data_IF_879369353719
#
_entry.id   IF_879369353719
#
_cell.length_a   1.000
_cell.length_b   1.000
_cell.length_c   1.000
_cell.angle_alpha   90.00
_cell.angle_beta   90.00
_cell.angle_gamma   90.00
#
_symmetry.space_group_name_H-M   'P 1'
#
loop_
_entity.id
_entity.type
_entity.pdbx_description
1 polymer ?
#
# COMPACT_ATOMS: atom_id res chain seq x y z
N UNK A 1 1.74 7.18 29.21
CA UNK A 1 0.39 7.45 28.30
C UNK A 1 0.30 6.64 27.30
N UNK A 2 -1.12 5.54 27.55
CA UNK A 2 -0.84 4.25 26.80
C UNK A 2 -1.64 4.95 25.14
N UNK A 3 -1.23 4.83 24.12
CA UNK A 3 -1.45 5.14 22.86
C UNK A 3 -2.80 4.60 22.57
N UNK A 4 -4.17 5.13 22.20
CA UNK A 4 -5.78 4.85 22.13
C UNK A 4 -5.44 3.69 20.80
N UNK A 5 -4.66 4.17 19.46
CA UNK A 5 -5.08 3.45 18.15
C UNK A 5 -3.51 3.49 17.48
N UNK A 6 -2.73 2.60 16.58
CA UNK A 6 -2.33 3.08 15.51
C UNK A 6 -1.79 3.29 14.40
N UNK A 7 -1.13 4.00 13.97
CA UNK A 7 -0.98 4.61 12.33
C UNK A 7 0.27 3.96 12.08
N UNK A 8 -0.15 2.70 11.41
CA UNK A 8 1.18 2.45 10.04
C UNK A 8 1.18 2.56 8.84
N UNK A 9 2.47 3.06 8.37
CA UNK A 9 2.70 3.56 6.93
C UNK A 9 4.36 3.22 6.63
N UNK A 10 3.79 2.42 5.37
CA UNK A 10 5.09 2.18 4.61
C UNK A 10 5.16 2.99 3.71
N UNK A 11 6.93 3.03 3.74
CA UNK A 11 7.79 4.54 3.27
C UNK A 11 7.70 5.82 4.29
N UNK A 12 7.38 5.35 5.16
CA UNK A 12 6.86 6.25 6.03
C UNK A 12 8.35 7.35 6.47
N UNK A 13 9.81 6.88 6.04
CA UNK A 13 11.10 7.69 6.52
C UNK A 13 11.39 8.79 5.50
N UNK A 14 10.52 8.97 4.14
CA UNK A 14 11.03 10.09 3.48
C UNK A 14 9.63 10.43 2.50
N UNK A 15 9.85 11.81 1.99
CA UNK A 15 8.77 12.40 1.20
C UNK A 15 7.52 12.67 1.41
N UNK A 16 6.65 11.91 0.69
CA UNK A 16 5.02 11.88 1.12
C UNK A 16 4.77 11.16 2.32
N UNK A 17 5.75 10.15 2.45
CA UNK A 17 5.29 9.00 3.38
C UNK A 17 5.47 9.99 4.71
N UNK A 18 7.08 10.31 4.98
CA UNK A 18 7.45 11.20 5.73
C UNK A 18 6.49 12.40 6.40
N UNK A 19 5.57 13.15 5.37
CA UNK A 19 4.81 13.85 5.84
C UNK A 19 3.47 13.54 6.01
N UNK A 20 2.82 12.48 5.39
CA UNK A 20 2.09 12.18 6.10
C UNK A 20 1.87 11.52 7.66
N UNK A 21 3.24 10.63 7.55
CA UNK A 21 3.45 10.24 9.63
C UNK A 21 3.40 11.42 10.36
N UNK A 22 4.28 13.00 10.01
CA UNK A 22 4.51 14.15 10.32
C UNK A 22 2.53 14.67 10.84
N UNK A 23 1.94 14.52 9.69
CA UNK A 23 1.07 14.91 9.40
C UNK A 23 -0.08 14.41 10.98
N UNK A 24 -0.38 13.01 10.68
CA UNK A 24 -0.63 12.15 11.14
C UNK A 24 -0.19 12.64 13.18
N UNK A 25 1.02 12.25 13.23
CA UNK A 25 1.74 12.60 14.61
C UNK A 25 0.92 13.98 15.10
N UNK A 26 0.82 14.89 14.40
CA UNK A 26 0.53 16.36 14.61
C UNK A 26 -1.00 16.44 15.27
N UNK A 27 -1.86 15.50 14.63
CA UNK A 27 -3.11 16.08 14.61
C UNK A 27 -3.72 14.83 15.63
N UNK A 28 -3.14 13.67 15.96
CA UNK A 28 -3.14 12.97 16.99
C UNK A 28 -2.55 12.12 17.89
N UNK A 29 -2.08 13.36 18.52
CA UNK A 29 -0.93 12.94 19.77
C UNK A 29 -1.08 11.60 20.92
N UNK A 30 -2.67 10.83 20.53
CA UNK A 30 -2.93 10.02 21.13
C UNK A 30 -2.39 8.62 20.33
N UNK A 31 -2.19 8.28 18.54
CA UNK A 31 -1.39 7.78 18.26
C UNK A 31 -0.57 7.26 18.19
N UNK A 32 -0.12 5.68 18.08
CA UNK A 32 1.29 5.47 18.08
C UNK A 32 1.38 5.62 16.68
N UNK A 33 2.45 6.09 16.12
CA UNK A 33 2.93 6.36 14.80
C UNK A 33 3.82 5.43 14.27
N UNK A 34 3.93 4.63 13.61
CA UNK A 34 5.19 3.62 13.33
C UNK A 34 5.04 3.41 11.65
N UNK A 35 6.00 3.98 11.46
CA UNK A 35 7.09 4.34 10.08
C UNK A 35 7.52 3.08 9.23
N UNK A 36 7.68 2.28 8.34
CA UNK A 36 8.00 1.26 8.18
C UNK A 36 8.61 1.67 6.67
N UNK A 37 10.25 1.09 6.81
CA UNK A 37 11.12 1.14 5.63
C UNK A 37 12.28 -0.15 5.79
N UNK A 38 13.27 -0.27 4.62
CA UNK A 38 14.07 -0.90 4.84
C UNK A 38 15.45 -0.47 5.75
N UNK A 39 15.56 0.78 5.75
CA UNK A 39 16.26 1.71 6.99
C UNK A 39 15.43 3.23 7.04
N UNK A 40 16.36 3.88 8.06
CA UNK A 40 16.07 5.08 8.59
C UNK A 40 17.10 5.56 8.53
N UNK A 41 17.91 6.13 7.73
CA UNK A 41 19.54 6.97 7.39
C UNK A 41 19.09 8.07 8.22
N UNK A 42 18.00 9.03 8.16
CA UNK A 42 18.26 10.24 8.38
C UNK A 42 16.80 9.99 9.97
N UNK A 43 17.19 8.96 10.42
CA UNK A 43 16.01 9.08 12.24
C UNK A 43 14.94 9.85 11.49
N UNK A 44 13.97 9.51 10.47
CA UNK A 44 12.97 10.48 10.46
C UNK A 44 11.75 9.85 11.52
N UNK A 45 11.61 9.09 12.49
CA UNK A 45 11.07 9.12 13.22
C UNK A 45 11.57 9.79 14.29
N UNK A 46 12.75 10.12 15.18
CA UNK A 46 12.90 11.00 16.18
C UNK A 46 12.89 12.46 15.24
N UNK A 47 12.88 12.75 14.14
CA UNK A 47 12.70 14.10 13.34
C UNK A 47 11.49 14.47 13.35
N UNK A 48 10.55 13.69 13.36
CA UNK A 48 8.89 13.25 13.44
C UNK A 48 8.21 14.32 14.96
N UNK A 49 9.36 13.28 15.96
CA UNK A 49 9.15 13.38 17.59
C UNK A 49 9.79 14.89 18.04
N UNK A 50 10.74 15.11 17.29
CA UNK A 50 11.80 16.53 17.53
C UNK A 50 10.72 17.85 17.58
N UNK A 51 9.94 17.62 15.81
CA UNK A 51 9.37 18.67 15.54
C UNK A 51 7.69 18.62 15.89
N UNK A 52 7.39 17.69 16.36
CA UNK A 52 6.06 17.39 17.15
C UNK A 52 6.18 17.71 18.44
N UNK A 53 7.35 17.33 18.88
CA UNK A 53 7.49 17.63 20.97
C UNK A 53 7.09 16.49 21.28
N UNK A 54 6.85 15.42 20.44
CA UNK A 54 5.99 13.86 21.32
C UNK A 54 7.31 12.82 21.27
N UNK A 55 6.79 11.77 21.57
CA UNK A 55 7.68 10.65 21.22
C UNK A 55 6.86 9.14 21.36
N UNK A 56 5.72 9.81 20.24
CA UNK A 56 4.57 8.58 19.91
C UNK A 56 4.65 8.53 18.28
N UNK A 57 6.27 9.08 17.54
CA UNK A 57 6.60 7.97 16.07
C UNK A 57 7.50 7.32 16.78
N UNK A 58 7.68 5.82 16.16
CA UNK A 58 8.57 4.47 16.00
C UNK A 58 8.93 3.81 14.24
N UNK A 59 10.09 3.97 14.63
CA UNK A 59 10.74 3.05 13.12
C UNK A 59 10.49 1.65 13.06
N UNK A 60 10.21 0.93 12.24
CA UNK A 60 10.42 -0.51 12.40
C UNK A 60 10.82 -0.79 10.77
N UNK A 61 11.78 -1.82 10.87
CA UNK A 61 12.41 -1.80 9.29
C UNK A 61 11.36 -3.15 8.74
N UNK A 62 11.18 -2.95 7.38
CA UNK A 62 10.77 -3.94 6.83
C UNK A 62 10.89 -3.66 5.10
N UNK A 63 10.94 -4.98 4.75
CA UNK A 63 11.49 -5.03 3.44
C UNK A 63 10.47 -5.63 2.42
N UNK A 64 9.76 -4.95 1.73
CA UNK A 64 8.48 -5.45 0.93
C UNK A 64 8.63 -5.99 -0.57
N UNK A 65 10.44 -6.28 -0.80
CA UNK A 65 10.72 -6.97 -1.84
C UNK A 65 11.31 -8.67 -0.94
N UNK A 66 11.01 -8.93 -0.10
CA UNK A 66 11.37 -10.52 0.79
C UNK A 66 9.82 -10.38 1.39
N UNK A 67 9.08 -11.62 1.03
CA UNK A 67 8.09 -12.24 1.70
C UNK A 67 8.23 -12.60 2.55
N UNK A 68 9.39 -13.06 3.28
CA UNK A 68 9.59 -13.73 4.44
C UNK A 68 10.15 -12.55 5.30
N UNK A 69 10.43 -11.49 4.70
CA UNK A 69 10.83 -10.19 5.56
C UNK A 69 9.87 -9.18 6.26
N UNK A 70 8.28 -9.62 5.45
CA UNK A 70 7.15 -9.38 5.48
C UNK A 70 6.50 -9.99 6.68
N UNK A 71 6.65 -11.50 6.61
CA UNK A 71 6.34 -12.55 8.00
C UNK A 71 7.34 -12.62 9.01
N UNK A 72 8.20 -11.61 9.03
CA UNK A 72 9.27 -11.41 10.39
C UNK A 72 8.91 -10.17 11.17
N UNK A 73 8.39 -9.41 10.16
CA UNK A 73 7.53 -7.86 10.34
C UNK A 73 6.52 -8.16 11.28
N UNK A 74 5.48 -8.81 10.24
CA UNK A 74 3.98 -9.37 11.36
C UNK A 74 4.47 -10.13 12.68
N UNK A 75 5.54 -10.96 12.71
CA UNK A 75 5.58 -11.76 13.78
C UNK A 75 6.19 -10.82 14.99
N UNK A 76 7.04 -9.52 14.66
CA UNK A 76 7.19 -8.58 15.68
C UNK A 76 6.38 -8.23 15.86
N UNK A 77 5.08 -7.22 15.01
CA UNK A 77 3.71 -6.38 15.59
C UNK A 77 3.19 -7.75 16.43
N UNK A 78 3.33 -8.98 16.20
CA UNK A 78 2.53 -9.85 17.26
C UNK A 78 3.27 -10.03 18.60
N UNK A 79 4.27 -9.31 18.74
CA UNK A 79 4.97 -9.30 20.08
C UNK A 79 4.67 -7.78 20.79
N UNK A 80 4.92 -7.27 19.85
CA UNK A 80 4.93 -5.69 20.54
C UNK A 80 3.49 -5.10 20.87
N UNK A 81 2.75 -6.09 20.80
CA UNK A 81 1.21 -5.53 21.46
C UNK A 81 0.79 -3.93 21.16
N UNK A 82 0.91 -3.56 20.34
CA UNK A 82 0.40 -2.08 19.93
C UNK A 82 -0.98 -2.01 19.91
N UNK A 83 -1.47 -0.86 19.87
CA UNK A 83 -3.16 -0.52 19.86
C UNK A 83 -3.01 -1.16 18.66
N UNK A 84 -4.65 -1.56 18.56
CA UNK A 84 -5.21 -1.77 17.14
C UNK A 84 -4.93 -0.61 16.20
N UNK A 85 -4.74 -0.77 14.55
CA UNK A 85 -4.32 -0.04 13.52
C UNK A 85 -5.74 0.17 13.52
N UNK A 86 -5.95 1.96 13.42
CA UNK A 86 -6.81 2.52 13.01
C UNK A 86 -6.53 3.27 11.41
N UNK A 87 -5.08 3.57 11.26
CA UNK A 87 -4.62 4.03 9.84
C UNK A 87 -3.95 2.72 9.51
N UNK A 88 -4.10 2.33 7.96
CA UNK A 88 -3.11 1.17 7.45
C UNK A 88 -2.89 2.25 6.20
N UNK A 89 -1.41 2.46 5.95
CA UNK A 89 -1.09 3.61 4.84
C UNK A 89 -0.61 2.63 3.92
N UNK A 90 -0.21 2.06 2.74
CA UNK A 90 0.48 1.17 2.12
C UNK A 90 1.25 2.06 0.93
N UNK A 91 1.92 3.01 1.22
CA UNK A 91 2.44 3.95 0.38
C UNK A 91 3.65 3.56 -0.07
N UNK A 92 4.56 2.65 0.59
CA UNK A 92 5.93 2.51 -0.47
C UNK A 92 5.52 1.70 -1.67
N UNK A 93 6.68 2.69 -2.84
CA UNK A 93 6.72 2.39 -3.75
C UNK A 93 8.11 2.77 -4.79
N UNK A 94 8.72 1.70 -5.44
CA UNK A 94 9.91 1.41 -6.16
C UNK A 94 9.55 1.93 -7.72
N UNK A 95 10.32 2.49 -8.32
CA UNK A 95 9.95 2.52 -9.64
C UNK A 95 12.00 2.06 -10.64
N UNK A 96 12.02 1.26 -11.55
CA UNK A 96 13.17 0.39 -11.58
C UNK A 96 12.78 1.06 -13.01
N UNK A 97 13.33 2.14 -13.76
CA UNK A 97 13.09 2.61 -14.78
C UNK A 97 13.97 1.31 -16.35
N UNK A 98 14.75 0.60 -15.97
CA UNK A 98 15.85 -0.01 -16.73
C UNK A 98 15.14 -1.28 -17.06
N UNK A 99 15.91 -2.44 -17.14
CA UNK A 99 16.35 -3.59 -17.35
C UNK A 99 15.19 -3.98 -16.93
N UNK A 100 14.00 -5.02 -16.55
CA UNK A 100 13.32 -6.35 -15.35
C UNK A 100 13.91 -6.96 -14.16
N UNK A 101 13.74 -6.80 -12.80
CA UNK A 101 14.51 -6.93 -12.04
C UNK A 101 13.55 -8.28 -11.55
N UNK A 102 13.97 -9.33 -11.06
CA UNK A 102 13.19 -10.08 -10.01
C UNK A 102 13.60 -10.22 -8.27
N UNK A 103 13.14 -10.45 -7.78
CA UNK A 103 13.68 -10.25 -6.46
C UNK A 103 13.72 -11.80 -5.86
N UNK A 104 14.63 -12.21 -4.76
CA UNK A 104 14.99 -13.49 -4.31
C UNK A 104 13.43 -14.20 -4.47
N UNK A 105 12.60 -13.70 -4.32
CA UNK A 105 11.48 -14.82 -4.23
C UNK A 105 11.02 -15.34 -5.72
N UNK A 106 11.56 -14.61 -6.71
CA UNK A 106 11.34 -14.87 -8.11
C UNK A 106 10.24 -14.41 -8.57
N UNK A 107 9.53 -13.51 -8.16
CA UNK A 107 8.76 -12.07 -8.48
C UNK A 107 9.15 -10.95 -9.24
N UNK A 108 8.27 -10.07 -10.18
CA UNK A 108 8.99 -9.17 -10.89
C UNK A 108 8.92 -8.22 -9.43
N UNK A 109 10.67 -7.15 -9.33
CA UNK A 109 10.81 -6.38 -8.34
C UNK A 109 9.56 -5.31 -7.99
N UNK A 110 9.01 -4.62 -9.04
CA UNK A 110 8.15 -3.37 -9.11
C UNK A 110 7.14 -3.69 -8.46
N UNK A 111 6.05 -4.92 -9.16
CA UNK A 111 5.54 -5.61 -8.92
C UNK A 111 5.16 -6.30 -7.72
N UNK A 112 6.56 -6.51 -7.14
CA UNK A 112 6.55 -7.66 -5.60
C UNK A 112 6.36 -6.26 -4.68
N UNK A 113 7.28 -5.12 -4.62
CA UNK A 113 6.88 -4.38 -3.92
C UNK A 113 5.97 -3.90 -3.74
N UNK A 114 5.63 -2.83 -5.27
CA UNK A 114 4.31 -2.08 -5.18
C UNK A 114 3.12 -2.34 -4.62
N UNK A 115 3.01 -3.68 -4.78
CA UNK A 115 2.01 -4.72 -4.73
C UNK A 115 1.47 -5.96 -3.91
N UNK A 116 2.68 -6.82 -4.27
CA UNK A 116 2.91 -8.33 -3.36
C UNK A 116 2.95 -8.22 -2.07
N UNK A 117 3.96 -7.36 -1.61
CA UNK A 117 4.17 -7.67 -0.23
C UNK A 117 3.45 -6.52 0.34
N UNK A 118 2.59 -5.67 -0.17
CA UNK A 118 1.86 -4.79 0.65
C UNK A 118 0.23 -5.80 1.08
N UNK A 119 0.04 -6.62 -0.07
CA UNK A 119 -0.80 -7.30 0.15
C UNK A 119 -0.87 -8.29 1.25
N UNK A 120 0.44 -8.75 1.05
CA UNK A 120 0.80 -9.96 1.77
C UNK A 120 0.89 -8.95 3.59
N UNK A 121 1.19 -7.85 3.80
CA UNK A 121 1.72 -7.01 4.68
C UNK A 121 -0.53 -6.83 5.09
N UNK A 122 -1.33 -6.71 4.71
CA UNK A 122 -2.37 -6.54 4.92
C UNK A 122 -2.98 -7.37 5.27
N UNK A 123 -2.62 -8.42 4.49
CA UNK A 123 -3.45 -9.72 5.15
C UNK A 123 -2.95 -10.22 6.73
N UNK A 124 -1.58 -10.34 6.74
CA UNK A 124 -0.79 -10.91 7.95
C UNK A 124 -1.43 -9.61 9.16
N UNK A 125 -1.77 -8.62 9.17
CA UNK A 125 -2.48 -7.49 9.76
C UNK A 125 -3.68 -7.50 9.80
N UNK A 126 -4.21 -8.02 9.22
CA UNK A 126 -5.59 -7.27 9.12
C UNK A 126 -6.61 -8.32 10.39
N UNK A 127 -6.09 -9.23 11.68
CA UNK A 127 -6.34 -9.43 12.67
C UNK A 127 -6.65 -7.99 13.74
N UNK A 128 -5.48 -7.25 13.43
CA UNK A 128 -5.08 -6.09 14.14
C UNK A 128 -5.89 -4.88 14.19
N UNK A 129 -6.55 -4.79 12.59
CA UNK A 129 -6.90 -3.32 12.22
C UNK A 129 -8.27 -3.46 13.03
N UNK A 130 -8.18 -1.77 13.76
CA UNK A 130 -9.40 -1.87 14.50
C UNK A 130 -10.91 -2.48 13.69
N UNK A 131 -12.13 -1.91 14.15
CA UNK A 131 -13.47 -2.00 13.65
C UNK A 131 -13.89 -0.78 12.55
N UNK A 132 -12.94 0.01 12.69
CA UNK A 132 -13.36 1.53 11.72
C UNK A 132 -11.88 1.84 10.90
N UNK A 133 -10.71 0.43 10.83
CA UNK A 133 -9.95 0.80 10.23
C UNK A 133 -9.87 1.26 9.06
N UNK A 134 -9.14 2.53 8.47
CA UNK A 134 -8.79 2.91 7.23
C UNK A 134 -7.40 2.82 6.51
N UNK A 135 -7.82 2.06 5.23
CA UNK A 135 -6.83 1.63 4.28
C UNK A 135 -6.56 2.25 2.87
N UNK A 136 -5.25 2.98 2.99
CA UNK A 136 -4.97 3.95 2.00
C UNK A 136 -4.13 3.13 0.95
N UNK A 137 -4.08 3.13 -0.05
CA UNK A 137 -3.33 2.29 -0.86
C UNK A 137 -2.96 3.46 -1.92
N UNK A 138 -1.38 3.58 -1.86
CA UNK A 138 -0.65 4.88 -3.06
C UNK A 138 -0.68 4.85 -4.34
N UNK A 139 -1.67 4.62 -5.43
CA UNK A 139 -1.35 4.39 -6.57
C UNK A 139 -0.79 5.71 -7.46
N UNK A 140 -1.06 5.62 -8.79
CA UNK A 140 -0.65 6.96 -9.55
C UNK A 140 -1.05 7.21 -10.54
N UNK A 141 -1.60 8.13 -11.25
CA UNK A 141 -2.26 8.61 -12.66
C UNK A 141 -2.14 7.72 -13.35
N UNK A 142 -0.57 7.38 -13.72
CA UNK A 142 0.68 6.44 -14.33
C UNK A 142 -0.45 5.23 -14.95
N UNK A 143 -1.42 4.70 -14.01
CA UNK A 143 -2.26 3.75 -14.15
C UNK A 143 -3.54 3.86 -15.31
N UNK A 144 -3.66 5.09 -15.86
CA UNK A 144 -4.62 5.35 -16.75
C UNK A 144 -4.52 6.19 -17.84
N UNK A 145 -4.26 5.38 -19.02
CA UNK A 145 -3.17 5.99 -20.24
C UNK A 145 -4.27 6.80 -21.11
N UNK A 146 -5.45 7.32 -20.34
CA UNK A 146 -6.27 8.65 -20.32
C UNK A 146 -5.44 9.79 -19.73
N UNK A 147 -4.92 9.80 -18.86
CA UNK A 147 -4.10 10.69 -18.12
C UNK A 147 -2.75 11.26 -19.13
N UNK A 148 -2.41 10.40 -19.93
CA UNK A 148 -0.78 10.87 -20.93
C UNK A 148 0.06 11.53 -20.21
N UNK A 149 0.35 10.89 -19.06
CA UNK A 149 1.29 11.34 -17.89
C UNK A 149 3.33 11.24 -18.76
N UNK A 150 2.86 10.81 -19.73
CA UNK A 150 4.54 10.68 -20.92
C UNK A 150 4.88 9.50 -19.91
N UNK A 151 4.68 8.35 -19.31
CA UNK A 151 4.87 7.24 -19.09
C UNK A 151 4.27 6.15 -20.16
N UNK A 152 4.95 4.92 -20.75
CA UNK A 152 4.39 4.04 -21.54
C UNK A 152 2.79 3.41 -20.72
N UNK A 153 1.80 3.25 -21.05
CA UNK A 153 0.96 3.01 -20.93
C UNK A 153 0.54 1.45 -20.06
N UNK A 154 -0.33 1.51 -18.95
CA UNK A 154 -0.20 -0.01 -18.38
C UNK A 154 -1.00 -0.83 -19.02
N UNK A 155 -0.42 -1.76 -18.89
CA UNK A 155 -0.67 -3.19 -19.60
C UNK A 155 -1.20 -4.14 -18.09
N UNK A 156 -2.10 -4.87 -18.27
CA UNK A 156 -2.82 -5.97 -17.74
C UNK A 156 -2.85 -7.03 -18.44
N UNK A 157 -2.55 -8.08 -18.09
CA UNK A 157 -2.74 -9.08 -18.87
C UNK A 157 -3.06 -10.63 -17.74
N UNK A 158 -2.24 -10.79 -16.97
CA UNK A 158 -2.58 -11.74 -15.69
C UNK A 158 -1.68 -11.08 -14.06
N UNK A 159 -1.89 -11.52 -13.70
CA UNK A 159 -0.77 -11.24 -12.80
C UNK A 159 0.63 -12.38 -12.55
N UNK A 160 0.41 -13.32 -12.90
CA UNK A 160 1.17 -14.03 -13.51
C UNK A 160 2.09 -14.06 -14.46
N UNK A 161 2.11 -13.13 -15.52
CA UNK A 161 2.55 -12.38 -16.15
C UNK A 161 3.28 -10.98 -15.80
N UNK A 162 2.76 -10.35 -15.19
CA UNK A 162 3.00 -9.27 -14.16
C UNK A 162 4.28 -9.37 -13.18
N UNK A 163 4.12 -10.94 -12.51
CA UNK A 163 5.13 -11.61 -11.73
C UNK A 163 6.23 -11.78 -12.61
N UNK A 164 5.85 -12.90 -13.39
CA UNK A 164 7.17 -13.67 -14.10
C UNK A 164 6.57 -13.17 -15.52
N UNK A 165 7.62 -12.16 -15.93
CA UNK A 165 7.46 -12.24 -17.30
C UNK A 165 8.11 -12.66 -18.19
N UNK A 166 7.24 -12.76 -19.99
CA UNK A 166 7.65 -13.49 -21.04
C UNK A 166 8.91 -12.86 -21.47
N UNK A 167 9.64 -13.67 -22.05
CA UNK A 167 11.13 -12.42 -23.03
C UNK A 167 10.64 -11.52 -23.71
N UNK A 168 9.57 -11.60 -24.43
CA UNK A 168 8.57 -10.13 -25.06
C UNK A 168 8.32 -9.24 -24.19
N UNK A 169 7.48 -9.70 -22.99
CA UNK A 169 6.99 -8.73 -22.01
C UNK A 169 8.54 -8.03 -21.30
N UNK A 170 9.14 -8.88 -21.37
CA UNK A 170 9.94 -7.91 -20.63
C UNK A 170 10.87 -7.12 -20.88
N UNK A 171 11.01 -7.16 -22.46
CA UNK A 171 11.54 -5.98 -23.54
C UNK A 171 10.54 -4.68 -22.97
N UNK A 172 9.33 -5.10 -22.32
CA UNK A 172 9.20 -3.74 -21.99
C UNK A 172 9.90 -2.68 -20.91
N UNK A 173 9.92 -1.87 -21.23
CA UNK A 173 10.64 -1.01 -20.36
C UNK A 173 9.67 -0.68 -19.14
N UNK A 174 10.72 -0.77 -17.93
CA UNK A 174 10.66 -1.11 -16.60
C UNK A 174 9.56 0.53 -16.05
N UNK A 175 9.47 1.50 -16.88
CA UNK A 175 8.31 2.36 -16.72
C UNK A 175 7.33 2.07 -16.76
N UNK A 176 6.73 0.92 -17.82
CA UNK A 176 5.22 -0.05 -17.89
C UNK A 176 5.30 -0.43 -16.98
N UNK A 177 6.07 -1.43 -16.12
CA UNK A 177 5.73 -2.23 -15.39
C UNK A 177 5.66 -1.50 -13.88
N UNK A 178 6.04 -0.41 -13.60
CA UNK A 178 5.97 0.39 -12.84
C UNK A 178 3.89 0.98 -12.70
N UNK A 179 3.61 1.60 -14.48
CA UNK A 179 2.28 1.81 -14.44
C UNK A 179 1.40 1.05 -14.28
N UNK A 180 1.77 -0.50 -14.48
CA UNK A 180 0.81 -1.61 -14.24
C UNK A 180 0.77 -1.86 -12.76
N UNK A 181 2.16 -1.85 -12.09
CA UNK A 181 2.21 -2.07 -10.68
C UNK A 181 0.92 -0.90 -9.97
N UNK A 182 0.62 0.11 -10.54
CA UNK A 182 0.07 1.44 -10.24
C UNK A 182 -1.52 0.70 -10.34
N UNK A 183 -1.98 0.11 -11.24
CA UNK A 183 -2.82 -0.28 -12.23
C UNK A 183 -3.27 -1.67 -11.01
N UNK A 184 -2.59 -2.32 -10.56
CA UNK A 184 -3.10 -3.59 -9.62
C UNK A 184 -3.43 -2.89 -8.20
N UNK A 185 -2.34 -2.41 -7.65
CA UNK A 185 -3.09 -1.68 -6.74
C UNK A 185 -4.46 -0.98 -6.73
N UNK A 186 -4.92 -0.20 -7.93
CA UNK A 186 -6.33 0.56 -7.91
C UNK A 186 -7.26 -0.75 -8.07
N UNK A 187 -7.21 -1.86 -8.97
CA UNK A 187 -7.82 -3.20 -9.07
C UNK A 187 -7.88 -4.05 -7.68
N UNK A 188 -6.61 -4.32 -7.18
CA UNK A 188 -6.58 -4.87 -5.81
C UNK A 188 -7.51 -3.85 -4.31
N UNK A 189 -7.49 -2.37 -5.18
CA UNK A 189 -8.47 -2.06 -3.96
C UNK A 189 -9.84 -2.27 -4.21
N UNK A 190 -10.26 -2.01 -5.36
CA UNK A 190 -11.68 -2.87 -5.51
C UNK A 190 -12.66 -3.97 -5.32
N UNK A 191 -11.53 -4.87 -5.73
CA UNK A 191 -11.39 -6.12 -5.07
C UNK A 191 -11.24 -6.85 -3.54
N UNK A 192 -10.88 -5.49 -2.93
CA UNK A 192 -10.17 -5.59 -1.72
C UNK A 192 -12.03 -4.86 -0.83
N UNK A 193 -12.53 -3.95 -1.76
CA UNK A 193 -13.47 -2.88 -0.94
C UNK A 193 -14.76 -4.18 -1.49
N UNK A 194 -14.67 -5.02 -2.08
CA UNK A 194 -16.00 -5.92 -2.88
C UNK A 194 -16.38 -6.62 -1.25
N UNK A 195 -15.23 -7.03 -0.77
CA UNK A 195 -15.10 -7.86 0.29
C UNK A 195 -15.30 -7.83 1.67
N UNK A 196 -14.72 -6.27 1.75
CA UNK A 196 -14.71 -5.97 2.94
C UNK A 196 -16.44 -5.44 3.32
N UNK A 197 -17.36 -4.78 2.25
CA UNK A 197 -18.34 -4.73 1.79
C UNK A 197 -19.24 -5.71 2.20
N UNK A 198 -18.61 -6.96 2.45
CA UNK A 198 -19.83 -8.14 2.61
C UNK A 198 -19.38 -8.25 4.56
N UNK A 199 -18.68 -7.67 5.18
CA UNK A 199 -18.51 -7.73 6.22
C UNK A 199 -19.89 -6.88 7.53
N UNK A 200 -20.23 -7.59 8.39
CA UNK A 200 -21.19 -6.90 9.08
C UNK A 200 -20.73 -6.59 10.66
N UNK A 201 -19.92 -6.92 10.97
CA UNK A 201 -19.47 -6.69 12.37
C UNK A 201 -18.24 -5.49 12.28
N UNK A 202 -17.54 -5.22 10.81
CA UNK A 202 -15.94 -4.37 11.41
C UNK A 202 -16.82 -3.33 10.09
N UNK A 203 -16.60 -2.52 9.87
CA UNK A 203 -16.73 -1.04 9.16
C UNK A 203 -15.69 -0.50 8.54
N UNK A 204 -14.63 -0.91 7.74
CA UNK A 204 -13.22 -0.88 7.11
C UNK A 204 -13.61 -0.17 5.90
N UNK A 205 -12.82 1.08 5.71
CA UNK A 205 -12.76 1.69 5.08
C UNK A 205 -11.48 1.64 3.64
N UNK A 206 -11.40 1.29 2.50
CA UNK A 206 -10.08 1.28 1.69
C UNK A 206 -10.73 1.98 0.59
N UNK A 207 -9.37 2.96 0.06
CA UNK A 207 -8.93 3.99 -0.77
C UNK A 207 -7.81 3.53 -1.73
N UNK A 208 -8.30 3.88 -3.14
CA UNK A 208 -6.72 3.90 -3.81
C UNK A 208 -6.53 5.82 -3.80
N UNK A 209 -5.42 5.80 -4.13
CA UNK A 209 -4.73 7.76 -3.77
C UNK A 209 -3.66 7.66 -4.64
N UNK A 210 -3.65 8.43 -5.47
CA UNK A 210 -2.74 8.81 -6.05
C UNK A 210 -2.58 11.07 -5.40
N UNK A 211 -1.22 11.34 -5.21
CA UNK A 211 -0.96 12.43 -4.17
C UNK A 211 -0.77 13.04 -5.96
N UNK A 212 -0.87 12.95 -6.76
CA UNK A 212 -0.72 13.28 -8.00
C UNK A 212 1.00 14.17 -8.49
N UNK A 213 0.88 15.20 -9.54
CA UNK A 213 2.11 15.49 -9.83
C UNK A 213 2.51 16.22 -8.80
N UNK A 214 3.67 15.64 -8.02
CA UNK A 214 4.53 16.07 -7.01
C UNK A 214 6.29 16.80 -7.06
N UNK A 215 6.31 17.57 -8.05
CA UNK A 215 7.52 18.73 -8.19
C UNK A 215 7.97 19.11 -6.66
N UNK A 216 9.06 18.45 -6.19
CA UNK A 216 9.79 19.63 -5.10
C UNK A 216 9.44 19.33 -3.76
N UNK A 217 8.38 19.02 -2.90
CA UNK A 217 7.06 18.96 -2.59
C UNK A 217 7.80 19.58 -1.19
N UNK A 218 8.13 20.82 -0.24
CA UNK A 218 6.93 21.14 0.95
C UNK A 218 5.46 21.54 0.48
N UNK A 219 5.12 20.74 1.19
CA UNK A 219 3.81 20.43 1.12
C UNK A 219 2.70 21.61 1.41
N UNK A 220 2.09 22.72 0.71
CA UNK A 220 1.39 23.59 1.17
C UNK A 220 0.42 23.16 2.03
N UNK A 221 0.10 23.56 3.47
CA UNK A 221 -1.31 24.13 3.94
C UNK A 221 -2.52 23.19 4.32
N UNK A 222 -2.41 21.97 4.57
CA UNK A 222 -3.97 21.71 5.46
C UNK A 222 -5.14 21.99 5.37
N UNK A 223 -5.53 20.53 4.29
CA UNK A 223 -7.04 20.65 5.14
C UNK A 223 -6.87 19.10 4.46
N UNK A 224 -7.05 18.13 5.05
CA UNK A 224 -7.52 16.50 5.09
C UNK A 224 -8.66 16.49 4.46
N UNK A 225 -8.12 15.24 3.37
CA UNK A 225 -9.81 14.83 2.47
C UNK A 225 -10.72 13.86 3.84
N UNK A 226 -11.91 14.27 4.07
CA UNK A 226 -12.86 12.93 4.36
C UNK A 226 -13.14 12.13 3.71
N UNK A 227 -12.29 10.59 4.50
CA UNK A 227 -13.19 9.78 3.28
C UNK A 227 -14.11 8.28 4.05
N UNK A 228 -14.62 9.12 5.19
CA UNK A 228 -15.81 8.34 5.58
C UNK A 228 -16.84 8.44 4.91
N UNK A 229 -17.33 7.27 4.35
CA UNK A 229 -18.38 6.76 3.92
C UNK A 229 -18.09 6.83 2.37
N UNK A 230 -16.80 6.65 1.73
CA UNK A 230 -15.93 6.93 0.63
C UNK A 230 -15.09 5.97 0.19
N UNK A 231 -15.88 4.65 0.49
CA UNK A 231 -14.51 2.92 0.20
C UNK A 231 -14.82 2.37 -1.27
N UNK A 232 -13.92 2.07 -1.59
CA UNK A 232 -13.99 1.81 -2.85
C UNK A 232 -13.47 2.41 -4.01
N UNK A 233 -13.16 3.55 -3.79
CA UNK A 233 -12.89 4.66 -4.74
C UNK A 233 -11.35 5.30 -4.80
N UNK A 234 -11.08 5.72 -6.31
CA UNK A 234 -9.95 6.44 -6.06
C UNK A 234 -10.00 7.97 -6.23
N UNK A 235 -8.51 8.40 -5.17
CA UNK A 235 -8.52 9.47 -5.33
C UNK A 235 -7.20 10.08 -5.99
N UNK A 236 -7.54 11.87 -6.21
CA UNK A 236 -6.61 12.25 -7.19
C UNK A 236 -6.35 13.30 -6.72
N UNK A 237 -5.31 14.07 -6.27
CA UNK A 237 -5.03 14.52 -4.86
C UNK A 237 -6.35 14.97 -3.90
N UNK A 238 -7.31 15.72 -4.05
CA UNK A 238 -8.39 15.90 -3.15
C UNK A 238 -9.22 15.31 -3.74
N UNK A 239 -9.95 14.94 -4.90
CA UNK A 239 -10.86 14.65 -5.68
C UNK A 239 -11.18 13.26 -5.49
N UNK A 240 -12.83 12.69 -5.85
CA UNK A 240 -12.62 11.42 -5.97
C UNK A 240 -12.79 11.88 -7.84
N UNK A 241 -12.30 10.83 -8.61
CA UNK A 241 -12.07 10.77 -9.84
C UNK A 241 -12.35 9.48 -10.27
N UNK A 242 -13.14 9.31 -11.54
CA UNK A 242 -12.62 7.60 -12.32
C UNK A 242 -11.29 7.32 -12.48
N UNK A 243 -10.84 6.38 -12.27
CA UNK A 243 -9.82 5.55 -12.56
C UNK A 243 -9.97 4.79 -13.52
N UNK A 244 -8.71 4.34 -14.19
CA UNK A 244 -9.09 3.63 -16.01
C UNK A 244 -9.86 2.75 -15.43
N UNK A 245 -10.20 3.02 -17.13
CA UNK A 245 -11.37 1.54 -17.45
C UNK A 245 -10.74 0.30 -16.99
N UNK A 246 -9.51 -0.15 -17.73
CA UNK A 246 -9.20 -1.46 -17.22
C UNK A 246 -9.33 -1.82 -15.49
N UNK A 247 -9.21 -0.60 -14.26
CA UNK A 247 -9.52 -0.78 -13.35
C UNK A 247 -10.66 -1.57 -12.85
N UNK A 248 -11.72 -1.19 -13.68
CA UNK A 248 -13.14 -1.84 -13.62
C UNK A 248 -13.11 -3.38 -13.74
N UNK A 249 -11.95 -4.16 -14.44
CA UNK A 249 -12.94 -5.29 -14.78
C UNK A 249 -12.93 -6.27 -14.22
N UNK A 250 -13.88 -6.46 -13.51
CA UNK A 250 -13.69 -7.53 -11.76
C UNK A 250 -13.14 -8.90 -12.52
N UNK A 251 -12.77 -9.09 -13.80
CA UNK A 251 -12.43 -11.04 -14.02
C UNK A 251 -10.74 -10.33 -13.77
N UNK A 252 -10.22 -9.28 -14.23
CA UNK A 252 -8.62 -8.92 -14.05
C UNK A 252 -8.28 -8.60 -12.37
N UNK A 253 -9.16 -7.81 -11.64
CA UNK A 253 -9.54 -7.81 -10.34
C UNK A 253 -9.26 -9.11 -9.50
N UNK A 254 -10.17 -10.27 -9.87
CA UNK A 254 -10.12 -11.33 -9.46
C UNK A 254 -8.82 -12.76 -9.48
N UNK A 255 -8.21 -12.15 -10.88
CA UNK A 255 -7.33 -12.87 -11.42
C UNK A 255 -6.24 -12.57 -10.20
N UNK A 256 -6.07 -11.24 -10.25
CA UNK A 256 -5.07 -10.60 -9.44
C UNK A 256 -5.10 -11.08 -7.99
N UNK A 257 -6.68 -11.01 -7.44
CA UNK A 257 -6.21 -11.36 -5.84
C UNK A 257 -6.32 -12.53 -5.71
N UNK A 258 -6.65 -13.82 -6.46
CA UNK A 258 -6.67 -15.39 -6.39
C UNK A 258 -4.71 -15.13 -6.56
N UNK A 259 -3.82 -14.96 -7.51
CA UNK A 259 -2.92 -15.05 -7.74
C UNK A 259 -1.62 -14.53 -6.56
N UNK A 260 -2.64 -13.61 -5.63
CA UNK A 260 -1.75 -12.73 -4.83
C UNK A 260 -1.96 -13.82 -3.94
N UNK A 261 -2.74 -14.63 -3.51
CA UNK A 261 -3.37 -15.13 -2.30
C UNK A 261 -2.17 -16.52 -2.74
N UNK A 262 -2.21 -17.00 -4.00
CA UNK A 262 -1.48 -18.45 -4.04
C UNK A 262 -0.06 -17.99 -4.07
N UNK A 263 0.15 -16.99 -4.43
CA UNK A 263 1.46 -16.50 -4.33
C UNK A 263 2.38 -16.25 -2.94
N UNK A 264 1.35 -15.67 -2.34
CA UNK A 264 1.76 -15.19 -0.70
C UNK A 264 1.46 -16.20 0.39
N UNK A 265 0.34 -17.06 0.33
CA UNK A 265 -0.23 -17.98 1.73
C UNK A 265 0.64 -19.40 1.73
N UNK A 266 0.76 -19.70 2.88
CA UNK A 266 2.01 -20.56 3.18
C UNK A 266 1.07 -22.01 3.27
N UNK A 267 -0.14 -21.78 3.48
CA UNK A 267 -0.91 -22.99 3.84
C UNK A 267 -2.07 -22.64 3.37
N UNK A 268 -3.05 -23.74 3.25
CA UNK A 268 -4.74 -23.66 2.95
C UNK A 268 -5.44 -22.67 3.79
N UNK A 269 -5.14 -22.97 4.99
CA UNK A 269 -5.74 -22.55 6.14
C UNK A 269 -5.23 -20.52 5.85
N UNK A 270 -4.11 -20.57 5.73
CA UNK A 270 -3.71 -18.73 5.19
C UNK A 270 -4.57 -18.95 3.86
N UNK A 271 -4.78 -19.78 2.90
CA UNK A 271 -5.46 -19.01 2.01
C UNK A 271 -6.75 -18.77 1.94
N UNK A 272 -7.30 -19.42 2.91
CA UNK A 272 -8.80 -19.55 2.92
C UNK A 272 -8.88 -18.43 4.48
N UNK A 273 -8.48 -18.07 4.89
CA UNK A 273 -8.46 -16.76 5.67
C UNK A 273 -7.95 -15.35 4.90
N UNK A 274 -7.11 -15.29 3.94
CA UNK A 274 -6.55 -14.10 3.06
C UNK A 274 -7.94 -14.22 2.07
N UNK A 275 -8.30 -15.19 1.29
CA UNK A 275 -9.11 -15.31 0.28
C UNK A 275 -10.48 -14.78 0.72
N UNK A 276 -11.13 -15.20 2.28
CA UNK A 276 -12.68 -14.64 2.67
C UNK A 276 -12.33 -12.93 2.99
N UNK A 277 -10.79 -12.88 3.34
CA UNK A 277 -10.64 -11.58 4.49
C UNK A 277 -11.46 -11.34 5.60
N UNK A 278 -11.81 -12.72 6.34
CA UNK A 278 -12.29 -12.65 7.28
C UNK A 278 -11.58 -12.80 8.97
#
# INVERSE_FOLDING_TARGET
MSFTHTALITGGTANLGFQCALGIAQQHPEYLVVICSRSDPNSAAASINKTTRQKNVIFLPIDLSSLANVRAFADTWKTKQFPTIIALVLNAGLQFPGEVQMTGDGIESTFAINHVGHALLFHLLFPYLADKARIAITSSGTHDPAQKTGLPDAEYVTAEQLAHPTPESAKSAGRQRYASSKLANVMWTYALHRRLSTMTKRKLTVVAFDPGLMPGTGLARDVGVDVEGKSGVYFEGKEIIRSSKDSYDESKQEDLWEWTIKATATSENERREFGLVN
#
